data_IF_880227227481
#
_entry.id   IF_880227227481
#
_cell.length_a   1.000
_cell.length_b   1.000
_cell.length_c   1.000
_cell.angle_alpha   90.00
_cell.angle_beta   90.00
_cell.angle_gamma   90.00
#
_symmetry.space_group_name_H-M   'P 1'
#
loop_
_entity.id
_entity.type
_entity.pdbx_description
1 polymer ?
#
# COMPACT_ATOMS: atom_id res chain seq x y z
N UNK A 1 13.65 15.52 -13.54
CA UNK A 1 14.31 14.56 -14.40
C UNK A 1 15.24 13.87 -13.71
N UNK A 2 15.10 12.28 -13.65
CA UNK A 2 15.60 11.24 -13.08
C UNK A 2 17.01 11.22 -13.73
N UNK A 3 18.67 11.32 -12.61
CA UNK A 3 19.94 11.45 -12.86
C UNK A 3 20.17 9.72 -12.40
N UNK A 4 20.29 9.22 -13.22
CA UNK A 4 20.81 7.63 -13.24
C UNK A 4 22.33 7.87 -13.11
N UNK A 5 23.07 7.24 -12.19
CA UNK A 5 24.28 7.50 -11.18
C UNK A 5 24.83 5.71 -11.78
N UNK A 6 25.54 5.45 -13.13
CA UNK A 6 26.57 4.19 -12.89
C UNK A 6 27.04 4.38 -11.83
N UNK A 7 26.90 2.85 -11.04
CA UNK A 7 27.76 2.52 -9.93
C UNK A 7 28.81 1.72 -10.34
N UNK A 8 28.42 0.88 -11.35
CA UNK A 8 29.77 0.02 -11.78
C UNK A 8 29.55 -0.15 -13.33
N UNK A 9 31.01 0.04 -13.87
CA UNK A 9 31.02 -0.68 -15.18
C UNK A 9 32.11 -1.82 -15.06
N UNK A 10 31.73 -2.51 -15.92
CA UNK A 10 32.55 -4.01 -16.62
C UNK A 10 33.43 -3.94 -17.55
N UNK A 11 34.71 -3.85 -17.88
CA UNK A 11 35.85 -3.79 -18.88
C UNK A 11 35.19 -4.67 -19.98
N UNK A 12 34.33 -5.86 -19.91
CA UNK A 12 34.21 -6.81 -20.72
C UNK A 12 32.40 -6.52 -20.65
N UNK A 13 32.01 -6.67 -22.42
CA UNK A 13 30.63 -6.97 -22.44
C UNK A 13 30.59 -8.61 -21.85
N UNK A 14 29.50 -8.86 -20.62
CA UNK A 14 29.45 -10.07 -20.67
C UNK A 14 28.39 -10.28 -22.06
N UNK A 15 28.99 -11.62 -22.55
CA UNK A 15 27.72 -11.92 -23.65
C UNK A 15 26.80 -13.08 -23.24
N UNK A 16 25.28 -12.23 -22.53
CA UNK A 16 23.99 -13.18 -22.31
C UNK A 16 23.12 -13.84 -23.18
N UNK A 17 24.12 -13.76 -24.33
CA UNK A 17 23.27 -14.81 -25.45
C UNK A 17 22.84 -16.33 -25.14
N UNK A 18 23.41 -16.32 -24.05
CA UNK A 18 22.91 -18.21 -23.59
C UNK A 18 21.43 -17.74 -22.99
N UNK A 19 20.56 -17.83 -24.44
CA UNK A 19 19.46 -18.01 -24.43
C UNK A 19 18.41 -19.17 -23.36
N UNK A 20 17.44 -18.83 -22.92
CA UNK A 20 16.86 -19.44 -22.47
C UNK A 20 16.05 -20.38 -23.76
N UNK A 21 15.31 -21.81 -22.80
CA UNK A 21 15.11 -22.45 -24.03
C UNK A 21 13.21 -22.08 -24.41
N UNK A 22 12.82 -21.04 -23.77
CA UNK A 22 11.93 -20.37 -24.18
C UNK A 22 12.22 -19.43 -24.94
N UNK A 23 13.35 -18.73 -25.34
CA UNK A 23 13.59 -17.72 -26.58
C UNK A 23 14.10 -18.19 -27.29
N UNK A 24 14.80 -19.28 -28.02
CA UNK A 24 14.66 -20.00 -28.98
C UNK A 24 14.07 -20.29 -29.67
N UNK A 25 12.66 -20.58 -29.34
CA UNK A 25 11.63 -21.27 -29.64
C UNK A 25 10.41 -19.81 -30.23
N UNK A 26 10.34 -18.90 -29.89
CA UNK A 26 9.36 -18.01 -29.84
C UNK A 26 9.79 -16.30 -30.00
N UNK A 27 10.76 -15.84 -29.89
CA UNK A 27 11.34 -14.62 -30.41
C UNK A 27 12.10 -14.02 -31.53
N UNK A 28 11.50 -13.03 -31.89
CA UNK A 28 12.05 -12.62 -32.90
C UNK A 28 13.19 -11.34 -32.00
N UNK A 29 14.52 -11.16 -32.54
CA UNK A 29 15.06 -10.98 -32.39
C UNK A 29 16.16 -8.95 -32.03
N UNK A 30 15.32 -9.04 -33.42
CA UNK A 30 15.01 -7.37 -33.30
C UNK A 30 14.62 -6.48 -32.08
N UNK A 31 15.22 -6.06 -31.04
CA UNK A 31 14.59 -4.86 -30.39
C UNK A 31 13.87 -5.52 -28.71
N UNK A 32 15.40 -6.55 -27.86
CA UNK A 32 14.85 -6.64 -26.82
C UNK A 32 15.10 -5.12 -26.31
N UNK A 33 13.59 -5.22 -25.55
CA UNK A 33 13.48 -4.03 -24.76
C UNK A 33 13.99 -4.08 -23.29
N UNK A 34 14.46 -2.76 -22.76
CA UNK A 34 15.75 -2.61 -21.47
C UNK A 34 14.67 -3.63 -20.45
N UNK A 35 13.62 -3.77 -20.34
CA UNK A 35 12.86 -4.41 -19.88
C UNK A 35 12.91 -6.19 -19.52
N UNK A 36 13.18 -6.67 -20.55
CA UNK A 36 13.41 -7.81 -20.28
C UNK A 36 14.70 -8.06 -20.19
N UNK A 37 15.71 -7.41 -20.25
CA UNK A 37 16.80 -7.40 -19.90
C UNK A 37 17.07 -7.31 -18.13
N UNK A 38 16.23 -6.34 -17.76
CA UNK A 38 16.05 -6.46 -16.09
C UNK A 38 15.36 -7.52 -16.00
N UNK A 39 13.92 -8.19 -16.25
CA UNK A 39 13.36 -8.98 -15.96
C UNK A 39 14.70 -10.92 -16.07
N UNK A 40 15.35 -10.72 -16.84
CA UNK A 40 16.68 -11.82 -17.18
C UNK A 40 17.58 -11.56 -16.22
N UNK A 41 17.71 -10.49 -16.05
CA UNK A 41 19.11 -10.58 -14.70
C UNK A 41 18.47 -10.47 -13.46
N UNK A 42 17.16 -10.16 -13.09
CA UNK A 42 16.55 -10.29 -12.05
C UNK A 42 16.63 -11.97 -11.73
N UNK A 43 15.66 -12.54 -12.91
CA UNK A 43 15.12 -14.35 -12.76
C UNK A 43 17.01 -14.75 -12.49
N UNK A 44 17.87 -14.58 -13.20
CA UNK A 44 19.06 -15.14 -12.96
C UNK A 44 19.52 -14.81 -11.68
N UNK A 45 19.84 -13.64 -11.52
CA UNK A 45 20.24 -13.83 -9.77
C UNK A 45 19.01 -14.39 -8.84
N UNK A 46 17.84 -14.15 -8.79
CA UNK A 46 16.89 -14.68 -7.71
C UNK A 46 16.61 -16.09 -7.84
N UNK A 47 16.39 -16.62 -9.25
CA UNK A 47 15.22 -18.00 -9.48
C UNK A 47 16.69 -19.02 -9.92
N UNK A 48 17.34 -18.04 -10.75
CA UNK A 48 18.67 -19.15 -11.80
C UNK A 48 18.05 -19.15 -12.98
N UNK A 49 18.72 -19.35 -13.96
CA UNK A 49 18.09 -20.09 -15.48
C UNK A 49 18.48 -20.82 -15.76
N UNK A 50 19.16 -21.58 -15.47
CA UNK A 50 19.21 -23.43 -16.20
C UNK A 50 18.21 -24.08 -14.91
N UNK A 51 18.06 -24.19 -13.71
CA UNK A 51 17.74 -24.47 -12.66
C UNK A 51 16.61 -23.77 -11.94
N UNK A 52 15.65 -23.55 -12.68
CA UNK A 52 14.32 -22.52 -11.79
C UNK A 52 14.43 -23.59 -10.36
N UNK A 53 14.71 -22.43 -9.57
CA UNK A 53 14.36 -22.98 -8.14
C UNK A 53 12.88 -22.75 -7.97
N UNK A 54 11.93 -23.55 -7.99
CA UNK A 54 10.38 -23.18 -8.17
C UNK A 54 10.09 -23.36 -6.86
N UNK A 55 10.69 -23.40 -5.63
CA UNK A 55 10.23 -23.23 -4.29
C UNK A 55 10.43 -21.18 -3.89
N UNK A 56 11.09 -20.68 -5.04
CA UNK A 56 11.73 -18.81 -4.95
C UNK A 56 10.68 -18.48 -5.74
N UNK A 57 10.09 -17.14 -4.78
CA UNK A 57 9.66 -15.89 -5.67
C UNK A 57 9.95 -15.01 -5.86
N UNK A 58 9.39 -14.26 -6.68
CA UNK A 58 9.48 -12.85 -7.24
C UNK A 58 8.96 -12.16 -7.12
N UNK A 59 8.51 -10.92 -5.93
CA UNK A 59 7.66 -9.88 -5.80
C UNK A 59 7.96 -8.88 -6.47
N UNK A 60 7.32 -8.24 -7.25
CA UNK A 60 7.54 -7.09 -8.26
C UNK A 60 6.48 -5.66 -7.99
N UNK A 61 6.71 -4.64 -7.12
CA UNK A 61 5.42 -3.90 -6.88
C UNK A 61 5.85 -2.67 -7.92
N UNK A 62 4.20 -2.83 -8.74
CA UNK A 62 3.93 -2.46 -10.07
C UNK A 62 3.59 -0.51 -9.53
N UNK A 63 4.48 0.29 -9.62
CA UNK A 63 3.67 1.37 -9.24
C UNK A 63 2.92 2.48 -10.86
N UNK A 64 1.64 2.24 -10.94
CA UNK A 64 0.91 2.58 -12.23
C UNK A 64 0.04 3.46 -11.90
N UNK A 65 -0.50 4.45 -11.89
CA UNK A 65 -1.46 5.64 -11.93
C UNK A 65 -2.70 5.39 -12.74
N UNK A 66 -2.63 4.39 -13.83
CA UNK A 66 -3.41 3.94 -14.98
C UNK A 66 -3.86 2.83 -15.06
N UNK A 67 -5.04 2.50 -15.15
CA UNK A 67 -5.87 0.94 -15.06
C UNK A 67 -4.90 -0.10 -16.67
N UNK A 68 -5.57 1.05 -17.90
CA UNK A 68 -5.22 -0.03 -18.68
C UNK A 68 -3.45 0.32 -19.15
N UNK A 69 -2.42 0.77 -18.34
CA UNK A 69 -1.55 0.74 -18.87
C UNK A 69 -1.00 -0.55 -17.47
N UNK A 70 -1.42 -0.67 -16.57
CA UNK A 70 -1.23 -1.73 -15.62
C UNK A 70 -1.74 -2.97 -15.89
N UNK A 71 -2.66 -3.09 -17.00
CA UNK A 71 -2.69 -4.85 -17.43
C UNK A 71 -1.89 -4.88 -18.60
N UNK A 72 -1.47 -3.90 -19.48
CA UNK A 72 -0.44 -4.35 -20.46
C UNK A 72 1.03 -4.74 -19.70
N UNK A 73 1.36 -3.71 -18.52
CA UNK A 73 2.47 -4.45 -17.65
C UNK A 73 2.12 -5.76 -17.35
N UNK A 74 1.23 -5.62 -16.75
CA UNK A 74 1.17 -7.36 -15.99
C UNK A 74 0.97 -8.58 -17.22
N UNK A 75 0.46 -8.14 -18.26
CA UNK A 75 0.49 -8.91 -19.16
C UNK A 75 1.69 -8.95 -19.87
N UNK A 76 2.82 -7.99 -19.55
CA UNK A 76 4.17 -8.30 -20.08
C UNK A 76 4.99 -8.92 -19.26
N UNK A 77 4.88 -9.05 -17.96
CA UNK A 77 4.97 -9.96 -16.88
C UNK A 77 5.38 -11.10 -17.22
N UNK A 78 3.85 -11.99 -17.42
CA UNK A 78 3.21 -12.96 -17.62
C UNK A 78 3.54 -13.71 -18.79
N UNK A 79 3.37 -12.71 -20.21
CA UNK A 79 3.46 -13.68 -21.58
C UNK A 79 5.33 -13.49 -21.93
N UNK A 80 5.60 -12.46 -21.38
CA UNK A 80 7.29 -12.26 -21.69
C UNK A 80 8.52 -12.52 -20.83
N UNK A 81 7.92 -12.53 -19.68
CA UNK A 81 9.00 -13.15 -18.25
C UNK A 81 8.60 -14.64 -18.05
N UNK A 82 7.69 -15.59 -18.02
CA UNK A 82 7.23 -16.77 -18.28
C UNK A 82 6.85 -16.81 -16.67
N UNK A 83 6.80 -16.02 -16.22
CA UNK A 83 6.02 -16.07 -14.35
C UNK A 83 4.90 -16.38 -14.50
N UNK A 84 4.66 -17.43 -13.77
CA UNK A 84 2.53 -17.68 -13.02
C UNK A 84 2.52 -16.37 -11.93
N UNK A 85 1.80 -15.53 -12.11
CA UNK A 85 1.25 -13.86 -11.92
C UNK A 85 -0.06 -14.71 -10.57
N UNK A 86 0.58 -15.12 -9.38
CA UNK A 86 -0.13 -16.08 -8.58
C UNK A 86 -0.53 -14.78 -7.41
N UNK A 87 -0.38 -13.60 -7.52
CA UNK A 87 -0.99 -12.78 -6.83
C UNK A 87 -0.88 -11.57 -6.95
N UNK A 88 -2.26 -10.78 -7.12
CA UNK A 88 -2.32 -9.90 -6.70
C UNK A 88 -3.13 -8.25 -5.57
N UNK A 89 -2.62 -8.35 -4.89
CA UNK A 89 -2.53 -7.63 -3.87
C UNK A 89 -2.59 -5.83 -4.60
N UNK A 90 -3.12 -5.64 -4.32
CA UNK A 90 -3.52 -4.15 -4.91
C UNK A 90 -3.49 -3.21 -3.97
N UNK A 91 -3.00 -2.59 -3.59
CA UNK A 91 -2.80 -1.54 -2.49
C UNK A 91 -2.76 -0.51 -3.32
N UNK A 92 -4.07 0.32 -2.89
CA UNK A 92 -4.50 2.03 -3.24
C UNK A 92 -3.88 2.82 -1.90
N UNK A 93 -3.22 3.99 -2.21
CA UNK A 93 -3.20 5.19 -1.45
C UNK A 93 -4.00 6.18 -1.36
N UNK A 94 -4.86 6.38 -0.28
CA UNK A 94 -6.10 6.79 0.20
C UNK A 94 -5.72 7.94 1.01
N UNK A 95 -6.39 8.94 0.33
CA UNK A 95 -6.61 10.44 1.55
C UNK A 95 -8.36 10.84 2.20
N UNK A 96 -8.20 10.63 3.35
CA UNK A 96 -9.71 10.13 4.10
C UNK A 96 -9.92 11.46 5.11
N UNK A 97 -10.81 11.69 5.73
CA UNK A 97 -11.11 12.69 6.71
C UNK A 97 -11.32 11.87 7.86
N UNK A 98 -10.64 12.23 8.74
CA UNK A 98 -10.67 11.78 10.20
C UNK A 98 -11.62 11.80 10.46
N UNK A 99 -12.86 12.44 10.51
CA UNK A 99 -14.06 12.33 11.14
C UNK A 99 -15.17 10.81 10.40
N UNK A 100 -14.45 10.36 9.27
CA UNK A 100 -14.94 9.27 8.53
C UNK A 100 -14.58 7.94 9.49
N UNK A 101 -13.13 8.33 9.74
CA UNK A 101 -12.37 6.85 10.52
C UNK A 101 -12.86 6.92 11.75
N UNK A 102 -13.27 8.18 12.97
CA UNK A 102 -13.81 8.04 13.94
C UNK A 102 -15.37 7.45 13.71
N UNK A 103 -15.58 7.72 12.55
CA UNK A 103 -17.57 7.06 12.60
C UNK A 103 -17.78 5.41 12.77
N UNK A 104 -16.30 5.07 12.67
CA UNK A 104 -16.50 3.33 11.91
C UNK A 104 -16.36 2.78 14.03
N UNK A 105 -15.85 3.46 14.35
CA UNK A 105 -16.37 2.81 16.12
C UNK A 105 -17.51 2.45 16.34
N UNK A 106 -17.89 1.00 16.38
CA UNK A 106 -19.02 0.61 17.31
C UNK A 106 -18.98 0.80 18.94
N UNK A 107 -19.70 1.48 19.59
CA UNK A 107 -19.73 1.83 20.56
C UNK A 107 -20.05 0.77 21.47
N UNK A 108 -20.92 -0.34 20.88
CA UNK A 108 -21.34 -1.56 21.75
C UNK A 108 -19.73 -2.48 21.60
N UNK A 109 -18.98 -2.12 21.32
CA UNK A 109 -17.51 -2.85 21.06
C UNK A 109 -16.91 -3.60 22.03
N UNK A 110 -17.33 -4.77 22.79
CA UNK A 110 -16.08 -5.26 24.08
C UNK A 110 -14.82 -4.81 23.76
N UNK A 111 -14.19 -4.64 22.07
CA UNK A 111 -12.54 -4.48 22.06
C UNK A 111 -12.40 -3.40 22.61
N UNK A 112 -11.13 -3.75 23.67
CA UNK A 112 -9.91 -2.71 24.56
C UNK A 112 -9.06 -2.31 23.33
N UNK A 113 -9.05 -0.63 23.17
CA UNK A 113 -8.08 -0.42 22.22
C UNK A 113 -7.09 0.38 23.87
N UNK A 114 -5.93 0.34 23.54
CA UNK A 114 -4.62 0.72 24.42
C UNK A 114 -3.35 1.65 23.36
N UNK A 115 -2.70 2.26 24.10
CA UNK A 115 -1.60 2.73 23.52
C UNK A 115 -0.50 1.63 23.53
N UNK A 116 0.67 1.67 22.72
CA UNK A 116 1.42 0.52 22.85
C UNK A 116 2.24 1.44 23.27
N UNK A 117 3.31 1.04 24.51
CA UNK A 117 3.94 1.58 25.34
C UNK A 117 5.44 0.55 25.35
N UNK A 118 6.38 0.99 26.40
CA UNK A 118 7.22 -0.22 26.36
C UNK A 118 6.91 -1.70 27.77
N UNK A 119 5.77 -1.02 27.45
CA UNK A 119 5.11 -2.03 28.82
C UNK A 119 4.32 -3.09 28.54
N UNK A 120 3.75 -2.89 26.92
CA UNK A 120 3.20 -3.84 26.14
C UNK A 120 3.51 -4.25 24.88
N UNK A 121 5.08 -4.08 24.52
CA UNK A 121 5.70 -4.13 23.08
C UNK A 121 5.50 -5.57 22.75
N UNK A 122 6.02 -6.54 24.37
CA UNK A 122 6.41 -7.84 24.21
C UNK A 122 4.58 -8.16 23.22
N UNK A 123 4.01 -7.95 23.87
CA UNK A 123 2.22 -8.49 23.20
C UNK A 123 2.12 -8.35 21.94
N UNK A 124 3.16 -6.95 21.51
CA UNK A 124 2.64 -7.08 20.14
C UNK A 124 3.29 -7.65 19.32
N UNK A 125 4.67 -7.73 19.59
CA UNK A 125 5.53 -8.68 18.94
C UNK A 125 5.38 -10.05 18.75
N UNK A 126 4.77 -10.52 20.16
CA UNK A 126 4.37 -12.23 20.13
C UNK A 126 2.85 -12.23 19.04
N UNK A 127 1.88 -11.26 19.26
CA UNK A 127 0.86 -11.01 18.26
C UNK A 127 1.57 -11.02 16.24
N UNK A 128 2.36 -9.98 15.91
CA UNK A 128 3.35 -10.07 14.81
C UNK A 128 3.92 -10.75 14.26
N UNK A 129 4.10 -11.88 15.33
CA UNK A 129 4.96 -13.01 15.22
C UNK A 129 4.24 -13.89 14.24
N UNK A 130 2.79 -14.14 14.67
CA UNK A 130 1.95 -14.98 13.86
C UNK A 130 0.97 -14.65 12.67
N UNK A 131 1.85 -13.41 12.10
CA UNK A 131 1.17 -12.47 11.32
C UNK A 131 1.61 -13.10 9.73
N UNK A 132 2.89 -13.29 10.11
CA UNK A 132 4.56 -13.55 9.04
C UNK A 132 5.22 -14.75 9.53
N UNK A 133 5.65 -15.77 8.35
CA UNK A 133 6.79 -16.71 8.90
C UNK A 133 8.03 -16.28 8.73
N UNK A 134 7.86 -14.89 8.27
CA UNK A 134 9.84 -14.11 9.12
C UNK A 134 9.41 -13.52 10.15
N UNK A 135 10.38 -13.73 10.69
CA UNK A 135 10.82 -12.75 12.32
C UNK A 135 11.19 -11.37 11.44
N UNK A 136 10.16 -10.71 12.08
CA UNK A 136 10.01 -8.72 11.55
C UNK A 136 10.46 -8.33 13.02
N UNK A 137 10.40 -8.99 14.18
CA UNK A 137 10.53 -8.38 15.62
C UNK A 137 11.15 -7.17 15.98
N UNK A 138 12.53 -7.00 15.00
CA UNK A 138 13.43 -6.01 14.81
C UNK A 138 13.13 -5.02 14.04
N UNK A 139 12.42 -4.81 12.63
CA UNK A 139 12.05 -4.07 12.03
C UNK A 139 10.56 -3.68 12.99
N UNK A 140 9.65 -4.62 13.59
CA UNK A 140 8.35 -3.32 14.25
C UNK A 140 8.96 -2.63 15.21
N UNK A 141 9.71 -3.02 16.07
CA UNK A 141 10.55 -2.59 17.27
C UNK A 141 10.93 -0.96 16.99
N UNK A 142 11.93 -1.56 15.85
CA UNK A 142 12.48 -0.26 15.29
C UNK A 142 11.38 0.84 14.53
N UNK A 143 10.51 0.71 14.31
CA UNK A 143 9.41 1.26 14.09
C UNK A 143 8.74 2.04 15.46
N UNK A 144 7.99 1.27 15.99
CA UNK A 144 7.83 1.79 17.21
C UNK A 144 8.20 2.34 17.87
N UNK A 145 9.72 2.37 17.87
CA UNK A 145 10.85 3.52 18.64
C UNK A 145 10.83 4.99 17.80
N UNK A 146 11.01 4.48 16.72
CA UNK A 146 10.96 5.96 16.22
C UNK A 146 10.19 7.10 16.59
N UNK A 147 10.95 8.18 16.91
CA UNK A 147 10.38 9.32 17.11
C UNK A 147 9.28 9.64 16.43
N UNK A 148 8.02 9.97 16.50
CA UNK A 148 6.92 10.40 15.93
C UNK A 148 5.66 9.52 15.39
N UNK A 149 6.04 8.27 15.60
CA UNK A 149 5.31 6.68 15.57
C UNK A 149 4.53 7.16 16.93
N UNK A 150 3.53 6.68 16.36
CA UNK A 150 2.66 6.28 17.91
C UNK A 150 1.38 5.46 17.18
N UNK A 151 1.71 4.07 18.19
CA UNK A 151 0.90 3.30 17.88
C UNK A 151 -0.38 2.66 19.12
N UNK A 152 -1.08 1.53 18.48
CA UNK A 152 -2.37 1.76 19.33
C UNK A 152 -2.36 -0.01 19.21
N UNK A 153 -2.94 -0.63 20.71
CA UNK A 153 -3.04 -2.55 20.37
C UNK A 153 -4.41 -2.65 20.85
N UNK A 154 -5.07 -3.40 20.02
CA UNK A 154 -6.22 -3.98 20.52
C UNK A 154 -6.10 -5.28 20.85
N UNK A 155 -7.03 -5.53 22.09
CA UNK A 155 -7.21 -6.57 22.96
C UNK A 155 -9.09 -6.87 23.08
N UNK A 156 -8.65 -8.13 22.99
CA UNK A 156 -10.25 -9.03 22.84
C UNK A 156 -10.20 -9.91 24.04
N UNK A 157 -10.41 -9.56 25.33
CA UNK A 157 -10.43 -10.66 26.49
C UNK A 157 -9.05 -10.29 26.89
N UNK A 158 -8.19 -9.84 26.53
CA UNK A 158 -7.67 -9.54 27.58
C UNK A 158 -6.37 -9.65 26.37
N UNK A 159 -6.56 -10.67 25.82
CA UNK A 159 -5.52 -11.00 24.78
C UNK A 159 -5.50 -10.01 23.64
N UNK A 160 -4.13 -9.84 22.87
CA UNK A 160 -3.77 -8.88 21.30
C UNK A 160 -4.70 -9.79 20.40
N UNK A 161 -4.97 -8.74 19.84
CA UNK A 161 -5.99 -8.99 18.32
C UNK A 161 -5.55 -8.49 17.10
N UNK A 162 -4.89 -7.28 17.61
CA UNK A 162 -4.57 -6.27 16.28
C UNK A 162 -3.86 -5.26 16.96
N UNK A 163 -2.99 -4.81 16.10
CA UNK A 163 -2.12 -3.49 15.84
C UNK A 163 -2.03 -2.23 15.10
N UNK A 164 -1.98 -0.70 15.47
CA UNK A 164 -1.46 -0.10 14.35
C UNK A 164 -0.94 1.05 14.57
N UNK A 165 -0.02 1.44 13.50
CA UNK A 165 0.92 2.53 13.54
C UNK A 165 0.76 3.77 12.94
N UNK A 166 0.95 4.85 13.04
CA UNK A 166 0.82 6.17 12.83
C UNK A 166 2.03 7.40 12.89
N UNK A 167 1.98 7.72 11.78
CA UNK A 167 3.20 8.86 11.71
C UNK A 167 2.55 10.03 11.47
N UNK A 168 2.47 11.15 12.54
CA UNK A 168 1.63 12.52 11.67
C UNK A 168 0.13 12.20 11.67
N UNK A 169 0.45 12.28 9.96
CA UNK A 169 -1.39 12.31 9.11
C UNK A 169 -1.08 10.62 8.59
N UNK A 170 -0.51 9.64 8.52
CA UNK A 170 -0.29 8.39 7.92
C UNK A 170 -0.28 7.57 8.53
N UNK A 171 -1.47 6.36 8.72
CA UNK A 171 -1.48 5.65 9.12
C UNK A 171 -0.56 3.93 8.14
N UNK A 172 0.66 3.89 9.23
CA UNK A 172 1.67 3.19 8.26
C UNK A 172 1.68 1.55 8.12
N UNK A 173 1.01 1.26 9.17
CA UNK A 173 0.37 -0.05 8.95
C UNK A 173 -0.86 -0.73 9.90
N UNK A 174 -1.93 -1.56 9.56
CA UNK A 174 -2.74 -2.06 10.63
C UNK A 174 -3.15 -3.39 10.49
N UNK A 175 -3.00 -4.26 11.17
CA UNK A 175 -3.53 -5.78 11.32
C UNK A 175 -4.57 -5.94 12.27
N UNK A 176 -5.50 -6.73 11.77
CA UNK A 176 -6.43 -6.99 12.84
C UNK A 176 -7.05 -8.20 12.45
N UNK A 177 -7.37 -8.90 13.74
CA UNK A 177 -7.83 -10.38 13.23
C UNK A 177 -9.29 -10.46 12.53
N UNK A 178 -10.21 -9.16 12.72
CA UNK A 178 -11.29 -9.20 11.82
C UNK A 178 -11.66 -8.09 11.46
N UNK A 179 -12.95 -7.86 10.66
CA UNK A 179 -13.18 -6.44 10.59
C UNK A 179 -13.75 -5.63 11.58
N UNK A 180 -14.43 -6.23 12.59
CA UNK A 180 -14.61 -4.72 13.52
C UNK A 180 -13.24 -4.65 14.18
N UNK A 181 -12.04 -5.53 14.95
CA UNK A 181 -11.31 -4.81 15.31
C UNK A 181 -10.57 -4.03 14.56
N UNK A 182 -10.77 -3.98 13.24
CA UNK A 182 -10.33 -3.08 11.86
C UNK A 182 -11.18 -1.95 12.43
N UNK A 183 -11.97 -2.07 12.71
CA UNK A 183 -12.72 -0.62 12.63
C UNK A 183 -12.66 0.15 13.73
N UNK A 184 -12.40 -1.08 15.24
CA UNK A 184 -12.29 0.23 16.37
C UNK A 184 -10.62 0.46 16.19
N UNK A 185 -9.57 -0.36 15.52
CA UNK A 185 -8.08 0.36 15.91
C UNK A 185 -8.20 1.50 14.87
N UNK A 186 -8.79 1.43 13.67
CA UNK A 186 -8.79 2.76 12.43
C UNK A 186 -9.21 3.51 13.43
N UNK A 187 -10.43 3.85 13.90
CA UNK A 187 -11.41 5.21 14.60
C UNK A 187 -9.69 5.23 16.05
N UNK A 188 -9.79 4.33 16.67
CA UNK A 188 -8.83 4.39 17.73
C UNK A 188 -7.10 5.16 17.50
N UNK A 189 -6.80 4.63 16.48
CA UNK A 189 -5.85 5.56 16.19
C UNK A 189 -5.79 6.95 15.36
N UNK A 190 -7.01 6.83 14.59
CA UNK A 190 -7.44 8.31 14.54
C UNK A 190 -7.63 9.56 15.10
N UNK A 191 -8.21 9.40 16.64
CA UNK A 191 -7.97 10.37 17.47
C UNK A 191 -6.62 11.03 17.72
N UNK A 192 -5.22 10.28 17.12
CA UNK A 192 -3.57 10.60 17.49
C UNK A 192 -3.75 11.45 16.27
N UNK A 193 -4.75 11.36 15.16
CA UNK A 193 -4.32 12.08 13.92
C UNK A 193 -4.58 14.01 14.22
N UNK A 194 -3.66 14.73 13.85
CA UNK A 194 -3.92 16.29 14.00
C UNK A 194 -4.78 16.64 13.00
N UNK A 195 -4.51 16.62 11.84
CA UNK A 195 -4.78 16.91 10.57
C UNK A 195 -6.62 16.44 10.59
N UNK A 196 -7.11 17.42 9.59
CA UNK A 196 -8.94 16.52 8.85
C UNK A 196 -8.54 15.39 8.06
N UNK A 197 -7.47 15.27 7.47
CA UNK A 197 -7.16 13.94 6.70
C UNK A 197 -6.20 13.14 6.87
N UNK A 198 -6.35 11.89 6.88
CA UNK A 198 -5.37 10.72 6.99
C UNK A 198 -4.62 10.44 5.28
N UNK A 199 -3.86 9.78 5.35
CA UNK A 199 -3.46 9.23 4.16
C UNK A 199 -3.22 7.80 4.96
N UNK A 200 -3.02 6.37 3.94
CA UNK A 200 -3.40 4.98 4.48
C UNK A 200 -3.20 4.11 2.76
N UNK A 201 -2.46 3.36 3.04
CA UNK A 201 -2.44 2.34 1.63
C UNK A 201 -3.63 1.38 2.38
N UNK A 202 -4.40 0.86 1.29
CA UNK A 202 -5.76 -0.31 1.77
C UNK A 202 -5.28 -1.02 0.50
N UNK A 203 -6.04 -2.39 1.12
CA UNK A 203 -5.94 -3.15 -0.02
C UNK A 203 -7.48 -3.37 -0.58
N UNK A 204 -7.48 -3.25 -1.85
CA UNK A 204 -8.53 -3.40 -2.32
C UNK A 204 -8.97 -4.86 -2.66
N UNK A 205 -10.82 -4.82 -2.39
CA UNK A 205 -11.35 -6.14 -2.14
C UNK A 205 -10.99 -6.79 -1.14
N UNK A 206 -10.32 -6.46 0.63
CA UNK A 206 -10.17 -7.15 1.56
C UNK A 206 -10.95 -7.53 2.09
N UNK A 207 -12.14 -6.36 2.62
CA UNK A 207 -13.01 -6.02 3.50
C UNK A 207 -13.93 -5.54 2.79
N UNK A 208 -15.16 -5.26 3.29
CA UNK A 208 -16.50 -4.04 3.32
C UNK A 208 -15.51 -2.86 4.07
N UNK A 209 -15.51 -2.95 4.63
CA UNK A 209 -14.89 -1.38 5.38
C UNK A 209 -13.48 -0.49 4.64
N UNK A 210 -13.01 -1.98 3.44
CA UNK A 210 -11.95 -0.69 2.89
C UNK A 210 -12.56 -0.34 1.61
N UNK A 211 -13.60 -1.20 1.46
CA UNK A 211 -14.42 -0.44 -0.30
C UNK A 211 -14.93 0.93 0.68
N UNK A 212 -15.82 0.83 1.88
CA UNK A 212 -16.57 2.04 2.31
C UNK A 212 -15.59 3.28 2.31
N UNK A 213 -14.07 3.02 2.74
CA UNK A 213 -13.28 3.88 3.11
C UNK A 213 -12.56 4.56 1.51
N UNK A 214 -12.87 3.57 0.61
CA UNK A 214 -12.39 4.44 -1.33
C UNK A 214 -13.78 4.79 -1.29
N UNK A 215 -15.13 4.69 -1.02
CA UNK A 215 -15.99 5.25 -1.51
C UNK A 215 -15.97 6.83 -0.77
N UNK A 216 -15.67 6.83 0.72
CA UNK A 216 -15.73 8.34 1.19
C UNK A 216 -14.76 9.08 0.59
N UNK A 217 -14.05 8.72 -0.09
CA UNK A 217 -12.66 9.42 -0.85
C UNK A 217 -13.18 9.67 -2.03
N UNK A 218 -14.05 8.54 -2.78
CA UNK A 218 -14.67 9.34 -4.32
C UNK A 218 -15.81 10.26 -3.96
N UNK A 219 -16.62 10.23 -2.61
CA UNK A 219 -17.72 11.22 -2.62
C UNK A 219 -17.22 12.19 -2.79
N UNK A 220 -16.38 12.77 -1.30
CA UNK A 220 -15.42 14.08 -1.32
C UNK A 220 -14.88 14.71 -2.97
N UNK A 221 -14.49 13.79 -3.41
CA UNK A 221 -13.58 14.36 -5.11
C UNK A 221 -14.32 14.70 -5.82
N UNK A 222 -15.95 14.41 -5.93
CA UNK A 222 -17.09 14.50 -6.20
C UNK A 222 -17.50 16.10 -5.38
N UNK A 223 -18.20 16.08 -3.97
CA UNK A 223 -18.17 17.76 -3.24
C UNK A 223 -17.23 18.73 -3.87
N UNK A 224 -16.02 18.15 -3.81
CA UNK A 224 -15.04 19.19 -3.76
C UNK A 224 -14.92 19.65 -5.35
N UNK A 225 -15.54 18.62 -6.32
CA UNK A 225 -15.58 19.25 -7.90
C UNK A 225 -17.37 20.21 -7.92
N UNK A 226 -18.00 19.82 -7.62
CA UNK A 226 -18.78 20.41 -7.38
C UNK A 226 -19.19 22.14 -6.69
N UNK A 227 -18.63 22.13 -5.50
CA UNK A 227 -18.15 23.60 -5.13
C UNK A 227 -16.99 24.57 -5.69
N UNK A 228 -16.25 23.60 -6.38
CA UNK A 228 -15.64 24.66 -7.71
C UNK A 228 -16.38 24.86 -8.76
N UNK A 229 -17.29 24.80 -9.18
CA UNK A 229 -17.58 24.78 -10.58
C UNK A 229 -19.02 26.00 -9.71
N UNK A 230 -19.30 26.48 -8.69
CA UNK A 230 -19.88 27.70 -8.45
C UNK A 230 -19.07 28.62 -7.70
N UNK A 231 -18.09 29.36 -7.85
CA UNK A 231 -17.95 30.94 -7.43
C UNK A 231 -18.59 31.88 -8.94
N UNK A 232 -18.97 32.43 -8.71
CA UNK A 232 -19.86 34.06 -9.16
C UNK A 232 -20.97 34.05 -9.32
N UNK A 233 -22.09 34.52 -8.44
CA UNK A 233 -22.82 35.52 -8.63
C UNK A 233 -23.47 36.16 -7.55
N UNK A 234 -22.60 37.26 -6.80
CA UNK A 234 -23.04 37.62 -5.92
C UNK A 234 -22.59 39.00 -6.24
N UNK A 235 -22.67 40.05 -7.47
CA UNK A 235 -22.85 40.94 -8.26
C UNK A 235 -23.47 41.61 -8.94
N UNK A 236 -25.49 41.55 -8.11
CA UNK A 236 -26.16 42.13 -8.63
C UNK A 236 -27.71 42.56 -8.01
N UNK A 237 -27.24 43.68 -7.38
CA UNK A 237 -29.31 44.50 -7.01
C UNK A 237 -28.26 45.84 -6.02
N UNK A 238 -27.61 46.58 -6.83
CA UNK A 238 -28.49 47.76 -6.84
C UNK A 238 -28.49 49.00 -7.33
N UNK A 239 -29.76 48.85 -8.11
CA UNK A 239 -30.49 50.07 -8.91
C UNK A 239 -31.32 50.24 -8.38
N UNK A 240 -30.89 51.69 -7.70
CA UNK A 240 -31.83 52.46 -6.78
C UNK A 240 -32.70 53.18 -7.40
N UNK A 241 -34.26 52.57 -7.79
CA UNK A 241 -34.82 53.79 -8.24
C UNK A 241 -35.06 55.13 -7.96
N UNK A 242 -35.11 56.31 -8.47
CA UNK A 242 -35.27 57.43 -7.70
C UNK A 242 -36.40 58.24 -8.88
N UNK A 243 -37.46 58.83 -8.25
CA UNK A 243 -38.89 59.33 -9.17
C UNK A 243 -38.21 60.64 -10.25
#
# INVERSE_FOLDING_TARGET
LCVYKIIRSVPYIIDYKASTLFETVFADHKGRSAFVHLIDVLSHCSVGRTNMDLSKNMTIDLLNVDSIAHQEVVAQWRDVAGFIVSDKHRLEEVLVYRSNLLSLSDPASTIVIVSITKGNLVSVLDYDADLSIYDRSEHVTALIQTPGITGMLALDEGQPCGYALLCKNRVLLLYANNEEIFKQLLSGIAKDIVNDQCKMFLRLGAHNVTEQIIEFKALEAVLATEVAVFPLNKNLARLETVQ
#
